data_IF_125219511802
#
_entry.id   IF_125219511802
#
_cell.length_a   1.000
_cell.length_b   1.000
_cell.length_c   1.000
_cell.angle_alpha   90.00
_cell.angle_beta   90.00
_cell.angle_gamma   90.00
#
_symmetry.space_group_name_H-M   'P 1'
#
loop_
_entity.id
_entity.type
_entity.pdbx_description
1 polymer ?
#
# COMPACT_ATOMS: atom_id res chain seq x y z
N UNK A 1 -26.91 92.87 -1.33
CA UNK A 1 -26.01 92.25 -1.39
C UNK A 1 -25.75 91.04 -0.15
N UNK A 2 -25.72 89.61 -0.96
CA UNK A 2 -25.35 88.86 0.56
C UNK A 2 -24.47 87.85 -0.62
N UNK A 3 -23.05 87.59 -0.24
CA UNK A 3 -22.29 87.00 -0.69
C UNK A 3 -22.78 85.05 -1.08
N UNK A 4 -22.55 84.37 -2.44
CA UNK A 4 -22.68 82.97 -2.60
C UNK A 4 -22.34 82.05 -1.93
N UNK A 5 -22.78 80.89 -0.93
CA UNK A 5 -21.60 79.92 -0.46
C UNK A 5 -21.18 79.26 -2.40
N UNK A 6 -19.99 78.41 -1.71
CA UNK A 6 -18.95 78.18 -2.98
C UNK A 6 -19.72 76.49 -2.98
N UNK A 7 -19.50 76.02 -4.23
CA UNK A 7 -19.57 74.42 -4.54
C UNK A 7 -18.88 73.99 -3.86
N UNK A 8 -19.76 72.52 -3.42
CA UNK A 8 -18.75 71.27 -3.08
C UNK A 8 -19.29 70.39 -4.24
N UNK A 9 -18.27 69.82 -4.71
CA UNK A 9 -17.89 68.54 -5.71
C UNK A 9 -18.24 67.47 -4.81
N UNK A 10 -18.80 66.15 -5.72
CA UNK A 10 -18.49 65.37 -5.59
C UNK A 10 -18.18 64.62 -4.17
N UNK A 11 -18.66 63.59 -3.28
CA UNK A 11 -18.49 62.87 -2.26
C UNK A 11 -18.16 61.53 -2.43
N UNK A 12 -16.61 61.09 -2.01
CA UNK A 12 -16.08 59.98 -2.40
C UNK A 12 -16.58 58.42 -2.22
N UNK A 13 -16.93 58.03 -3.59
CA UNK A 13 -17.43 56.45 -4.06
C UNK A 13 -16.57 55.54 -2.53
N UNK A 14 -17.50 54.78 -1.32
CA UNK A 14 -16.18 53.99 -0.45
C UNK A 14 -16.41 52.51 -1.13
N UNK A 15 -14.89 52.52 -1.13
CA UNK A 15 -14.48 51.03 -2.40
C UNK A 15 -15.59 49.70 -1.36
N UNK A 16 -16.04 49.11 -1.99
CA UNK A 16 -16.99 48.13 -1.69
C UNK A 16 -15.55 47.03 -0.93
N UNK A 17 -15.82 46.23 0.25
CA UNK A 17 -15.18 45.41 0.80
C UNK A 17 -15.02 44.45 0.04
N UNK A 18 -13.55 44.14 -0.83
CA UNK A 18 -13.16 43.01 -1.28
C UNK A 18 -12.85 41.89 -0.66
N UNK A 19 -14.34 41.18 -0.61
CA UNK A 19 -14.07 39.78 0.25
C UNK A 19 -13.44 38.84 -0.54
N UNK A 20 -11.82 38.88 0.29
CA UNK A 20 -11.15 37.96 -0.43
C UNK A 20 -11.14 35.81 -0.20
N UNK A 21 -12.55 35.59 -0.71
CA UNK A 21 -13.23 34.64 -0.45
C UNK A 21 -11.45 33.73 -1.19
N UNK A 22 -11.20 33.05 0.19
CA UNK A 22 -9.90 31.80 0.11
C UNK A 22 -10.28 31.12 -1.23
N UNK A 23 -10.37 31.01 -2.17
CA UNK A 23 -10.99 30.14 -3.33
C UNK A 23 -9.79 29.13 -3.29
N UNK A 24 -8.46 29.82 -3.39
CA UNK A 24 -6.96 28.92 -3.21
C UNK A 24 -7.02 27.85 -2.17
N UNK A 25 -7.14 28.39 -0.94
CA UNK A 25 -7.27 27.08 -0.22
C UNK A 25 -9.04 26.14 0.01
N UNK A 26 -9.43 26.72 -0.53
CA UNK A 26 -10.96 25.73 -0.63
C UNK A 26 -10.66 24.66 -2.17
N UNK A 27 -9.74 24.99 -3.42
CA UNK A 27 -9.56 24.83 -4.26
C UNK A 27 -8.35 23.81 -4.14
N UNK A 28 -7.29 23.63 -3.09
CA UNK A 28 -6.59 22.71 -2.67
C UNK A 28 -7.45 22.06 -1.65
N UNK A 29 -7.75 22.23 -1.18
CA UNK A 29 -8.72 21.47 0.07
C UNK A 29 -9.62 20.29 -1.01
N UNK A 30 -10.43 20.71 -2.39
CA UNK A 30 -10.93 19.65 -3.15
C UNK A 30 -10.37 19.11 -4.13
N UNK A 31 -8.98 19.80 -4.37
CA UNK A 31 -8.18 19.41 -5.29
C UNK A 31 -7.43 18.12 -4.56
N UNK A 32 -7.34 18.46 -3.36
CA UNK A 32 -6.47 17.00 -2.51
C UNK A 32 -8.50 15.77 -2.03
N UNK A 33 -8.90 16.38 -1.99
CA UNK A 33 -10.67 15.74 -1.70
C UNK A 33 -10.72 14.70 -2.61
N UNK A 34 -10.40 15.14 -4.35
CA UNK A 34 -10.60 14.48 -5.26
C UNK A 34 -9.95 14.17 -6.15
N UNK A 35 -8.62 14.54 -5.48
CA UNK A 35 -7.03 13.56 -5.98
C UNK A 35 -7.76 11.74 -5.26
N UNK A 36 -7.78 11.13 -6.66
CA UNK A 36 -8.29 9.29 -6.69
C UNK A 36 -7.05 9.16 -5.17
N UNK A 37 -7.71 8.54 -4.46
CA UNK A 37 -6.17 7.11 -3.87
C UNK A 37 -6.01 6.75 -5.16
N UNK A 38 -4.48 6.54 -5.57
CA UNK A 38 -4.16 5.90 -6.39
C UNK A 38 -3.79 4.58 -5.97
N UNK A 39 -4.23 3.77 -6.60
CA UNK A 39 -4.39 2.20 -5.94
C UNK A 39 -3.49 1.51 -7.27
N UNK A 40 -2.70 0.71 -6.93
CA UNK A 40 -1.89 -0.11 -7.83
C UNK A 40 -1.49 -1.27 -7.37
N UNK A 41 -1.55 -2.02 -8.39
CA UNK A 41 -1.49 -3.60 -8.23
C UNK A 41 -0.70 -3.84 -7.52
N UNK A 42 -0.09 -4.62 -6.02
CA UNK A 42 0.63 -4.98 -5.61
C UNK A 42 0.61 -6.53 -5.76
N UNK A 43 1.88 -6.95 -6.90
CA UNK A 43 2.38 -8.20 -6.80
C UNK A 43 3.42 -9.24 -7.14
N UNK A 44 3.90 -10.39 -6.03
CA UNK A 44 4.98 -10.32 -5.98
C UNK A 44 5.39 -11.78 -6.15
N UNK A 45 6.35 -12.10 -7.09
CA UNK A 45 6.44 -13.63 -7.53
C UNK A 45 8.16 -14.07 -7.27
N UNK A 46 8.51 -15.07 -6.59
CA UNK A 46 9.49 -15.29 -6.90
C UNK A 46 9.80 -17.32 -6.70
N UNK A 47 10.81 -17.83 -6.67
CA UNK A 47 11.38 -19.03 -7.11
C UNK A 47 12.92 -19.44 -6.88
N UNK A 48 12.91 -20.85 -6.21
CA UNK A 48 13.91 -21.55 -6.17
C UNK A 48 14.26 -22.96 -6.58
N UNK A 49 14.68 -22.74 -7.80
CA UNK A 49 14.97 -24.23 -8.57
C UNK A 49 15.59 -24.97 -7.76
N UNK A 50 15.41 -26.75 -7.84
CA UNK A 50 15.93 -27.53 -7.26
C UNK A 50 16.66 -27.08 -5.81
N UNK A 51 15.38 -26.65 -5.06
CA UNK A 51 16.09 -25.75 -3.77
C UNK A 51 16.51 -27.74 -2.64
N UNK A 52 17.50 -27.88 -1.73
CA UNK A 52 17.68 -28.72 -1.60
C UNK A 52 18.17 -29.20 0.30
N UNK A 53 18.15 -26.89 0.26
CA UNK A 53 18.15 -26.79 2.30
C UNK A 53 17.18 -27.08 2.65
N UNK A 54 17.74 -28.38 4.08
CA UNK A 54 17.46 -28.26 5.39
C UNK A 54 16.96 -27.74 6.35
N UNK A 55 17.65 -26.19 6.08
CA UNK A 55 17.50 -24.90 7.06
C UNK A 55 16.24 -23.74 5.76
N UNK A 56 15.50 -23.11 6.73
CA UNK A 56 14.41 -22.13 6.08
C UNK A 56 15.79 -21.36 4.64
N UNK A 57 14.95 -21.21 4.11
CA UNK A 57 15.54 -20.05 2.68
C UNK A 57 14.13 -19.28 2.63
N UNK A 58 14.90 -18.29 2.57
CA UNK A 58 13.56 -17.34 2.05
C UNK A 58 13.11 -16.87 0.53
N UNK A 59 12.16 -17.46 0.51
CA UNK A 59 11.25 -17.57 -0.72
C UNK A 59 11.00 -16.54 -1.34
N UNK A 60 10.42 -15.29 -0.56
CA UNK A 60 9.60 -13.98 -0.96
C UNK A 60 10.01 -13.08 0.27
N UNK A 61 10.23 -12.01 0.26
CA UNK A 61 10.54 -11.09 0.84
C UNK A 61 10.17 -9.15 0.05
N UNK A 62 8.71 -8.86 0.30
CA UNK A 62 7.85 -8.10 0.37
C UNK A 62 7.89 -7.15 1.55
N UNK A 63 8.22 -5.42 1.13
CA UNK A 63 7.92 -4.54 1.98
C UNK A 63 7.07 -3.18 1.67
N UNK A 64 5.62 -3.36 2.42
CA UNK A 64 4.87 -1.86 1.92
C UNK A 64 6.11 -0.39 1.91
N UNK A 65 5.84 -0.04 0.72
CA UNK A 65 6.08 1.08 0.15
C UNK A 65 5.90 2.16 1.30
N UNK A 66 6.90 3.31 1.62
CA UNK A 66 6.23 4.32 2.26
C UNK A 66 5.17 4.81 1.59
N UNK A 67 4.42 5.29 2.42
CA UNK A 67 3.44 6.41 2.19
C UNK A 67 2.42 5.36 1.44
N UNK A 68 2.51 4.07 1.42
CA UNK A 68 1.54 3.30 0.94
C UNK A 68 0.67 2.41 1.70
N UNK A 69 -0.60 2.38 1.88
CA UNK A 69 -1.39 0.67 2.62
C UNK A 69 -1.48 -0.48 1.61
N UNK A 70 -0.76 -1.42 1.74
CA UNK A 70 -0.61 -3.02 1.25
C UNK A 70 -2.33 -3.60 2.08
N UNK A 71 -3.15 -4.08 0.90
CA UNK A 71 -4.25 -4.60 0.82
C UNK A 71 -4.14 -5.97 0.26
N UNK A 72 -3.76 -6.89 1.26
CA UNK A 72 -3.45 -8.31 0.77
C UNK A 72 -4.18 -9.44 0.35
N UNK A 73 -4.54 -9.82 -0.90
CA UNK A 73 -5.71 -10.48 -1.36
C UNK A 73 -5.48 -12.28 -1.25
N UNK A 74 -4.12 -12.28 -1.48
CA UNK A 74 -3.78 -14.02 -1.18
C UNK A 74 -2.14 -13.70 -1.30
N UNK A 75 -2.16 -15.11 -0.88
CA UNK A 75 -0.47 -15.51 -0.70
C UNK A 75 -0.52 -16.78 -1.71
N UNK A 76 0.20 -17.41 -2.46
CA UNK A 76 0.21 -18.64 -3.19
C UNK A 76 1.37 -19.44 -3.24
N UNK A 77 1.11 -20.97 -2.50
CA UNK A 77 2.66 -21.47 -2.14
C UNK A 77 3.10 -23.12 -3.46
N UNK A 78 3.72 -22.82 -3.89
CA UNK A 78 4.32 -24.05 -4.74
C UNK A 78 4.85 -25.35 -4.24
N UNK A 79 5.26 -26.26 -4.56
CA UNK A 79 5.85 -27.26 -4.36
C UNK A 79 6.35 -27.74 -5.26
N UNK A 80 6.96 -28.45 -6.39
CA UNK A 80 7.00 -29.57 -6.56
C UNK A 80 6.77 -31.22 -5.92
N UNK A 81 7.13 -31.30 -5.25
CA UNK A 81 7.47 -32.63 -3.74
C UNK A 81 6.88 -31.60 -2.66
N UNK A 82 5.70 -31.71 -2.38
CA UNK A 82 4.89 -31.16 -1.14
C UNK A 82 5.53 -31.85 0.28
N UNK A 83 5.25 -33.23 0.15
CA UNK A 83 6.03 -34.27 0.99
C UNK A 83 7.21 -33.96 1.78
N UNK A 84 7.71 -33.16 1.04
CA UNK A 84 9.33 -32.71 1.90
C UNK A 84 9.82 -31.16 1.68
N UNK A 85 8.13 -30.62 1.46
CA UNK A 85 8.43 -29.37 1.97
C UNK A 85 7.84 -28.77 2.95
N UNK A 86 8.68 -28.08 3.87
CA UNK A 86 7.81 -27.38 4.90
C UNK A 86 8.13 -25.77 5.10
N UNK A 87 6.94 -25.21 5.36
CA UNK A 87 6.80 -23.67 4.67
C UNK A 87 7.01 -22.99 6.05
N UNK A 88 7.45 -21.95 6.23
CA UNK A 88 7.11 -20.91 7.43
C UNK A 88 6.54 -19.39 6.55
N UNK A 89 5.37 -18.60 7.66
CA UNK A 89 5.01 -17.24 6.96
C UNK A 89 4.76 -16.26 8.03
N UNK A 90 5.64 -15.38 7.86
CA UNK A 90 5.65 -14.45 8.79
C UNK A 90 4.49 -12.91 7.92
N UNK A 91 3.79 -12.27 8.70
CA UNK A 91 2.88 -11.38 8.20
C UNK A 91 3.07 -9.87 8.99
N UNK A 92 3.76 -8.90 8.84
CA UNK A 92 3.69 -7.82 9.73
C UNK A 92 4.24 -7.75 11.14
N UNK A 93 5.44 -9.32 10.89
CA UNK A 93 6.40 -9.58 12.06
C UNK A 93 5.60 -10.16 12.68
N UNK A 94 4.35 -10.71 12.55
CA UNK A 94 3.73 -11.89 13.34
C UNK A 94 3.73 -13.43 12.56
N UNK A 95 3.90 -14.43 13.13
CA UNK A 95 4.10 -15.38 12.56
C UNK A 95 2.37 -15.79 12.31
N UNK A 96 2.35 -16.49 10.93
CA UNK A 96 0.98 -17.69 10.72
C UNK A 96 0.99 -18.39 11.23
N UNK A 97 2.37 -19.20 10.37
CA UNK A 97 2.53 -20.61 10.63
C UNK A 97 4.02 -20.93 10.56
N UNK A 98 4.41 -22.10 10.67
CA UNK A 98 5.75 -22.70 11.11
C UNK A 98 5.32 -24.25 10.26
N UNK A 99 6.62 -24.70 9.67
CA UNK A 99 6.75 -26.06 9.56
C UNK A 99 5.28 -26.98 8.83
N UNK A 100 4.48 -25.73 8.00
CA UNK A 100 3.35 -25.93 7.14
C UNK A 100 3.69 -26.91 6.23
N UNK A 101 2.95 -28.35 6.32
CA UNK A 101 2.82 -29.01 4.70
C UNK A 101 1.98 -29.12 4.17
N UNK A 102 2.11 -28.68 2.90
CA UNK A 102 1.28 -28.80 1.56
C UNK A 102 1.41 -29.69 0.64
N UNK A 103 0.83 -30.49 -0.02
CA UNK A 103 0.72 -31.02 -1.07
C UNK A 103 1.47 -30.82 -2.28
N UNK A 104 0.88 -29.98 -2.83
CA UNK A 104 1.56 -29.39 -4.03
C UNK A 104 1.54 -28.31 -4.38
N UNK A 105 0.14 -26.95 -4.42
CA UNK A 105 -0.01 -25.65 -4.13
C UNK A 105 -0.90 -25.54 -3.25
N UNK A 106 -0.66 -24.36 -2.44
CA UNK A 106 -1.56 -23.82 -1.53
C UNK A 106 -1.79 -22.16 -1.95
N UNK A 107 -3.03 -21.81 -1.66
CA UNK A 107 -3.35 -20.50 -1.98
C UNK A 107 -4.26 -19.88 -0.61
N UNK A 108 -3.46 -18.89 0.65
CA UNK A 108 -3.88 -18.05 1.82
C UNK A 108 -4.39 -17.53 1.36
N UNK A 109 -5.82 -17.12 1.27
CA UNK A 109 -6.80 -16.20 1.06
C UNK A 109 -6.92 -15.19 2.32
N UNK A 110 -6.72 -13.77 2.05
CA UNK A 110 -6.35 -12.32 2.96
C UNK A 110 -7.71 -11.37 3.36
N UNK A 111 -8.36 -11.41 2.12
CA UNK A 111 -9.29 -11.04 1.45
C UNK A 111 -9.63 -9.16 1.53
N UNK A 112 -8.33 -8.76 1.95
CA UNK A 112 -7.72 -7.35 1.81
C UNK A 112 -7.01 -7.02 3.13
N UNK A 113 -7.01 -8.18 3.53
CA UNK A 113 -6.36 -7.56 5.01
C UNK A 113 -4.78 -6.84 4.76
N UNK A 114 -5.10 -5.39 5.76
CA UNK A 114 -4.21 -4.20 5.70
C UNK A 114 -2.78 -4.73 6.17
N UNK A 115 -2.08 -4.24 5.25
CA UNK A 115 -0.42 -4.48 5.96
C UNK A 115 0.24 -2.72 5.56
N UNK A 116 0.31 -2.20 7.24
CA UNK A 116 0.47 -0.81 7.50
C UNK A 116 2.06 -0.44 6.48
N UNK A 117 2.47 0.66 6.22
CA UNK A 117 4.11 0.93 5.52
C UNK A 117 4.80 0.54 6.42
N UNK A 118 5.68 0.16 5.79
CA UNK A 118 7.62 -0.63 6.20
C UNK A 118 6.71 -2.11 6.68
N UNK A 119 5.62 -2.86 6.56
CA UNK A 119 5.60 -3.90 7.21
C UNK A 119 5.74 -4.94 6.18
N UNK A 120 6.71 -5.93 6.55
CA UNK A 120 6.98 -7.07 5.77
C UNK A 120 5.99 -8.39 5.78
N UNK A 121 5.94 -8.56 4.54
CA UNK A 121 5.52 -10.36 4.24
C UNK A 121 6.49 -11.23 4.33
N UNK A 122 7.06 -12.16 4.86
CA UNK A 122 8.20 -13.23 4.45
C UNK A 122 8.02 -14.34 4.52
N UNK A 123 7.86 -15.22 2.69
CA UNK A 123 7.80 -16.82 2.87
C UNK A 123 8.77 -17.48 3.18
N UNK A 124 9.29 -18.63 3.63
CA UNK A 124 10.54 -19.57 4.18
C UNK A 124 9.84 -20.85 3.17
N UNK A 125 11.11 -21.13 2.99
CA UNK A 125 10.61 -23.01 2.91
C UNK A 125 11.90 -23.59 2.92
N UNK A 126 11.93 -24.88 3.45
CA UNK A 126 13.29 -25.71 3.91
C UNK A 126 12.63 -27.07 3.15
N UNK A 127 13.60 -28.09 2.52
CA UNK A 127 12.86 -29.38 2.43
C UNK A 127 13.87 -30.32 3.13
N UNK A 128 13.80 -32.09 3.00
CA UNK A 128 14.39 -32.75 3.55
C UNK A 128 16.01 -32.91 2.97
N UNK A 129 15.89 -32.21 2.01
CA UNK A 129 17.21 -32.29 1.27
C UNK A 129 16.81 -32.81 -0.62
N UNK A 130 15.55 -33.50 -0.38
CA UNK A 130 15.05 -33.56 -1.94
C UNK A 130 15.13 -32.29 -2.70
N UNK A 131 15.72 -32.41 -3.61
CA UNK A 131 15.86 -31.28 -5.00
C UNK A 131 14.55 -30.79 -5.57
N UNK A 132 13.76 -29.99 -5.04
CA UNK A 132 12.31 -29.46 -4.89
C UNK A 132 12.68 -28.20 -5.73
N UNK A 133 11.80 -27.79 -6.17
CA UNK A 133 11.00 -26.45 -7.03
C UNK A 133 10.22 -25.62 -6.40
N UNK A 134 10.33 -24.90 -5.96
CA UNK A 134 9.57 -24.27 -4.50
C UNK A 134 9.12 -22.88 -5.55
N UNK A 135 7.96 -22.39 -5.45
CA UNK A 135 7.61 -20.86 -5.59
C UNK A 135 6.60 -20.30 -4.49
N UNK A 136 6.60 -19.19 -4.40
CA UNK A 136 5.68 -18.33 -4.05
C UNK A 136 5.41 -17.01 -4.69
N UNK A 137 3.93 -16.91 -4.60
CA UNK A 137 3.70 -15.31 -4.68
C UNK A 137 2.30 -14.92 -3.92
N UNK A 138 2.71 -13.62 -4.04
CA UNK A 138 1.66 -12.38 -3.07
C UNK A 138 1.14 -11.52 -4.40
N UNK A 139 -0.48 -11.40 -4.09
CA UNK A 139 -1.48 -10.73 -4.53
C UNK A 139 -2.07 -9.68 -3.88
N UNK A 140 -2.41 -8.66 -4.45
CA UNK A 140 -3.12 -7.58 -3.24
C UNK A 140 -3.28 -6.32 -4.20
N UNK A 141 -3.05 -5.19 -3.39
CA UNK A 141 -3.15 -3.44 -3.87
C UNK A 141 -2.79 -2.57 -3.16
N UNK A 142 -1.43 -1.89 -3.70
CA UNK A 142 -1.03 -1.00 -2.64
C UNK A 142 -2.23 0.38 -3.43
N UNK A 143 -2.47 1.06 -1.85
CA UNK A 143 -3.16 2.01 -1.47
C UNK A 143 -2.59 3.19 -0.89
N UNK A 144 -2.30 4.43 -2.01
CA UNK A 144 -1.45 5.56 -1.72
C UNK A 144 -2.29 6.00 -0.63
N UNK A 145 -1.44 6.18 0.60
CA UNK A 145 -2.07 7.16 2.22
C UNK A 145 -1.64 8.39 1.48
N UNK A 146 -2.48 9.41 0.93
CA UNK A 146 -2.45 11.14 1.11
C UNK A 146 -1.93 11.28 2.55
N UNK A 147 -1.08 11.96 2.68
CA UNK A 147 -0.40 12.70 3.51
C UNK A 147 -1.62 13.73 4.17
N UNK A 148 -1.70 13.36 5.36
CA UNK A 148 -2.78 14.61 5.95
C UNK A 148 -1.89 15.88 6.36
#
# INVERSE_FOLDING_TARGET
MMPRLSQKETGPEQPLPVVRVCWDELFDFLRDLFRSKKTRAWTALNNLDAETSTNYKKVLSVEVESGFEGLLQDISLYSSEGDTTEWALQIAGQTQFTDKKIFVALTLNYGGMIVHTGQKILVWAKTDGAATNIAASLSGQLQYLATK
#
